data_IF_235233533390
#
_entry.id   IF_235233533390
#
_cell.length_a   1.000
_cell.length_b   1.000
_cell.length_c   1.000
_cell.angle_alpha   90.00
_cell.angle_beta   90.00
_cell.angle_gamma   90.00
#
_symmetry.space_group_name_H-M   'P 1'
#
loop_
_entity.id
_entity.type
_entity.pdbx_description
1 polymer ?
#
# COMPACT_ATOMS: atom_id res chain seq x y z
N UNK A 1 -10.18 -28.75 4.94
CA UNK A 1 -8.61 -28.21 4.25
C UNK A 1 -9.34 -27.16 3.19
N UNK A 2 -9.24 -25.95 3.90
CA UNK A 2 -9.79 -24.83 2.84
C UNK A 2 -8.92 -23.54 2.30
N UNK A 3 -7.65 -24.14 3.15
CA UNK A 3 -6.43 -23.01 2.58
C UNK A 3 -5.54 -23.13 1.70
N UNK A 4 -5.77 -24.49 0.76
CA UNK A 4 -4.63 -24.53 0.10
C UNK A 4 -5.89 -24.98 -1.34
N UNK A 5 -5.93 -24.03 -2.51
CA UNK A 5 -6.32 -24.57 -3.26
C UNK A 5 -5.55 -25.22 -4.96
N UNK A 6 -5.51 -26.88 -4.41
CA UNK A 6 -4.78 -27.37 -5.26
C UNK A 6 -4.56 -26.87 -7.00
N UNK A 7 -5.92 -26.64 -7.92
CA UNK A 7 -5.99 -26.31 -8.88
C UNK A 7 -4.71 -25.12 -9.12
N UNK A 8 -5.26 -24.12 -8.40
CA UNK A 8 -4.13 -23.14 -8.82
C UNK A 8 -2.62 -23.30 -8.18
N UNK A 9 -2.71 -24.07 -7.31
CA UNK A 9 -0.94 -24.22 -6.90
C UNK A 9 -0.63 -25.17 -8.07
N UNK A 10 -1.14 -26.36 -8.63
CA UNK A 10 -0.64 -27.32 -9.85
C UNK A 10 -0.40 -25.96 -11.24
N UNK A 11 -1.39 -25.07 -11.40
CA UNK A 11 -1.23 -24.21 -12.34
C UNK A 11 0.25 -23.58 -11.73
N UNK A 12 0.31 -23.14 -10.44
CA UNK A 12 1.52 -22.43 -10.07
C UNK A 12 3.05 -23.20 -10.25
N UNK A 13 2.89 -24.67 -9.81
CA UNK A 13 4.01 -25.17 -10.14
C UNK A 13 4.89 -26.03 -11.42
N UNK A 14 3.60 -25.73 -12.59
CA UNK A 14 3.54 -25.86 -13.99
C UNK A 14 4.40 -25.30 -14.71
N UNK A 15 3.90 -23.58 -13.92
CA UNK A 15 4.33 -22.57 -14.83
C UNK A 15 5.74 -22.38 -14.13
N UNK A 16 6.35 -22.61 -12.99
CA UNK A 16 7.73 -22.80 -11.98
C UNK A 16 8.48 -23.72 -12.87
N UNK A 17 7.65 -24.66 -13.13
CA UNK A 17 8.83 -25.82 -14.06
C UNK A 17 8.83 -25.52 -15.27
N UNK A 18 8.22 -24.74 -16.32
CA UNK A 18 8.53 -24.88 -17.27
C UNK A 18 9.63 -23.58 -17.37
N UNK A 19 9.54 -22.53 -16.74
CA UNK A 19 10.62 -21.67 -16.74
C UNK A 19 12.02 -22.24 -16.51
N UNK A 20 11.78 -23.27 -15.38
CA UNK A 20 13.27 -23.68 -15.02
C UNK A 20 13.98 -24.39 -15.80
N UNK A 21 12.80 -25.32 -16.77
CA UNK A 21 13.63 -25.90 -17.98
C UNK A 21 13.66 -25.59 -19.10
N UNK A 22 13.21 -24.27 -19.06
CA UNK A 22 13.66 -23.58 -20.23
C UNK A 22 15.10 -23.24 -20.33
N UNK A 23 15.91 -23.39 -21.65
CA UNK A 23 17.46 -22.80 -21.47
C UNK A 23 16.93 -21.37 -21.01
N UNK A 24 18.32 -20.83 -19.87
CA UNK A 24 18.92 -19.36 -20.05
C UNK A 24 18.70 -18.25 -21.10
N UNK A 25 18.22 -17.57 -21.60
CA UNK A 25 18.45 -16.45 -22.46
C UNK A 25 20.55 -16.00 -22.54
N UNK A 26 20.60 -15.83 -23.77
CA UNK A 26 21.95 -15.00 -24.12
C UNK A 26 22.07 -14.30 -22.93
N UNK A 27 23.37 -14.26 -22.35
CA UNK A 27 23.60 -13.17 -21.05
C UNK A 27 23.31 -12.65 -19.69
N UNK A 28 22.51 -14.11 -19.57
CA UNK A 28 21.30 -14.53 -18.01
C UNK A 28 22.39 -15.19 -17.60
N UNK A 29 23.02 -15.58 -16.03
CA UNK A 29 23.34 -16.10 -15.57
C UNK A 29 22.30 -17.27 -15.49
N UNK A 30 22.14 -18.96 -15.35
CA UNK A 30 21.70 -20.19 -15.37
C UNK A 30 20.75 -20.02 -13.68
N UNK A 31 21.44 -19.69 -12.57
CA UNK A 31 20.95 -19.53 -10.95
C UNK A 31 19.99 -18.22 -10.90
N UNK A 32 20.37 -16.89 -11.78
CA UNK A 32 19.07 -15.87 -11.93
C UNK A 32 18.29 -16.22 -13.07
N UNK A 33 18.45 -17.41 -13.70
CA UNK A 33 17.00 -17.92 -14.58
C UNK A 33 16.21 -18.75 -13.73
N UNK A 34 16.89 -20.01 -12.76
CA UNK A 34 16.43 -20.26 -11.79
C UNK A 34 15.60 -19.66 -10.58
N UNK A 35 16.38 -18.83 -10.22
CA UNK A 35 15.93 -17.64 -8.74
C UNK A 35 14.39 -17.02 -9.72
N UNK A 36 14.64 -16.52 -10.85
CA UNK A 36 13.14 -16.09 -11.92
C UNK A 36 12.22 -17.00 -11.97
N UNK A 37 12.47 -18.42 -12.17
CA UNK A 37 11.35 -19.32 -12.06
C UNK A 37 10.31 -19.46 -10.77
N UNK A 38 11.39 -19.38 -9.62
CA UNK A 38 10.83 -19.62 -8.26
C UNK A 38 10.13 -18.23 -8.24
N UNK A 39 10.64 -17.14 -7.95
CA UNK A 39 9.83 -15.96 -8.16
C UNK A 39 8.11 -15.80 -8.58
N UNK A 40 9.10 -15.92 -9.89
CA UNK A 40 7.20 -16.20 -10.91
C UNK A 40 6.51 -16.67 -10.45
N UNK A 41 7.00 -18.63 -10.05
CA UNK A 41 6.27 -19.25 -9.21
C UNK A 41 5.26 -18.37 -7.93
N UNK A 42 6.13 -17.98 -7.03
CA UNK A 42 5.63 -17.97 -5.74
C UNK A 42 4.62 -16.86 -6.02
N UNK A 43 4.76 -15.75 -6.62
CA UNK A 43 4.11 -14.49 -7.47
C UNK A 43 3.13 -14.85 -7.74
N UNK A 44 2.74 -16.05 -9.07
CA UNK A 44 1.61 -16.61 -9.97
C UNK A 44 0.91 -17.58 -8.52
N UNK A 45 1.07 -18.04 -7.80
CA UNK A 45 0.78 -18.54 -6.56
C UNK A 45 -0.06 -17.45 -5.47
N UNK A 46 0.35 -16.39 -5.69
CA UNK A 46 -0.35 -15.55 -4.79
C UNK A 46 -1.29 -14.79 -5.54
N UNK A 47 -0.93 -14.40 -7.02
CA UNK A 47 -2.08 -13.98 -7.50
C UNK A 47 -3.19 -15.00 -7.88
N UNK A 48 -2.74 -16.28 -7.83
CA UNK A 48 -3.97 -17.24 -8.35
C UNK A 48 -4.58 -17.94 -6.81
N UNK A 49 -3.89 -17.09 -5.60
CA UNK A 49 -4.53 -18.07 -4.06
C UNK A 49 -4.54 -19.79 -4.19
N UNK A 50 -3.49 -19.52 -4.59
CA UNK A 50 -2.93 -21.23 -4.23
C UNK A 50 -2.65 -21.52 -3.07
N UNK A 51 -2.11 -20.53 -2.13
CA UNK A 51 -2.32 -20.62 -0.73
C UNK A 51 -2.17 -19.49 -0.31
N UNK A 52 -2.28 -18.59 1.15
CA UNK A 52 -1.67 -17.30 2.07
C UNK A 52 -0.68 -16.69 1.25
N UNK A 53 -0.27 -15.77 1.75
CA UNK A 53 1.05 -14.92 1.44
C UNK A 53 1.99 -15.38 1.81
N UNK A 54 1.82 -15.71 3.37
CA UNK A 54 2.87 -16.05 4.22
C UNK A 54 3.19 -17.66 3.99
N UNK A 55 2.25 -18.53 3.45
CA UNK A 55 2.32 -19.94 3.01
C UNK A 55 3.52 -19.67 1.59
N UNK A 56 2.73 -19.11 0.87
CA UNK A 56 3.48 -18.76 -0.66
C UNK A 56 4.81 -18.88 -0.28
N UNK A 57 5.58 -17.54 0.17
CA UNK A 57 6.71 -17.16 0.57
C UNK A 57 7.70 -17.86 1.88
N UNK A 58 6.90 -18.74 2.46
CA UNK A 58 7.60 -19.70 3.11
C UNK A 58 8.53 -20.97 1.63
N UNK A 59 7.75 -21.06 0.88
CA UNK A 59 7.46 -22.38 0.00
C UNK A 59 8.65 -21.48 -0.89
N UNK A 60 9.08 -20.16 -1.30
CA UNK A 60 9.69 -19.63 -1.60
C UNK A 60 10.88 -19.58 -1.42
N UNK A 61 11.23 -19.07 0.25
CA UNK A 61 12.69 -19.25 0.19
C UNK A 61 12.93 -21.01 0.89
N UNK A 62 12.27 -21.39 1.20
CA UNK A 62 12.50 -22.76 1.51
C UNK A 62 12.89 -23.70 -0.26
N UNK A 63 12.24 -23.26 -1.06
CA UNK A 63 12.87 -23.11 -2.60
C UNK A 63 14.07 -22.87 -2.55
N UNK A 64 14.17 -21.71 -2.81
CA UNK A 64 15.78 -20.60 -2.80
C UNK A 64 17.03 -21.63 -1.87
N UNK A 65 16.73 -21.82 -0.64
CA UNK A 65 17.71 -22.51 0.05
C UNK A 65 17.90 -23.95 -0.44
N UNK A 66 17.03 -24.55 -0.27
CA UNK A 66 16.88 -25.84 -1.08
C UNK A 66 18.10 -26.22 -2.31
N UNK A 67 17.39 -25.45 -3.54
CA UNK A 67 17.73 -25.45 -4.63
C UNK A 67 19.20 -24.82 -5.18
N UNK A 68 19.35 -24.13 -4.07
CA UNK A 68 21.19 -23.36 -3.93
C UNK A 68 20.81 -22.04 -5.14
N UNK A 69 20.04 -21.73 -5.16
CA UNK A 69 19.91 -20.44 -6.33
C UNK A 69 20.86 -19.31 -6.30
N UNK A 70 20.84 -19.05 -5.02
CA UNK A 70 21.44 -18.06 -4.19
C UNK A 70 22.89 -18.04 -3.70
N UNK A 71 23.31 -19.52 -3.98
CA UNK A 71 24.74 -19.36 -3.47
C UNK A 71 24.74 -20.89 -4.15
N UNK A 72 25.18 -21.00 -5.34
CA UNK A 72 25.88 -22.74 -5.79
C UNK A 72 26.53 -23.30 -5.61
N UNK A 73 26.44 -24.39 -5.16
CA UNK A 73 27.30 -25.26 -4.31
C UNK A 73 27.89 -24.98 -2.97
N UNK A 74 27.30 -24.15 -2.19
CA UNK A 74 27.09 -23.58 -0.98
C UNK A 74 26.08 -23.93 -0.37
N UNK A 75 25.64 -24.76 0.73
CA UNK A 75 24.12 -24.78 1.36
C UNK A 75 24.28 -23.89 2.51
N UNK A 76 25.26 -23.84 2.84
CA UNK A 76 24.99 -23.13 4.61
C UNK A 76 25.02 -20.99 3.84
N UNK A 77 25.74 -21.09 2.77
CA UNK A 77 25.69 -19.64 2.39
C UNK A 77 23.86 -19.23 2.10
N UNK A 78 23.29 -20.17 0.96
CA UNK A 78 22.59 -20.43 0.60
C UNK A 78 21.22 -20.30 1.36
N UNK A 79 21.57 -20.94 3.02
CA UNK A 79 20.24 -20.61 3.74
C UNK A 79 20.35 -19.56 4.39
N UNK A 80 21.56 -18.99 4.34
CA UNK A 80 22.02 -17.27 4.98
C UNK A 80 20.98 -16.01 4.36
N UNK A 81 21.71 -16.68 3.06
CA UNK A 81 20.83 -15.78 1.86
C UNK A 81 19.19 -15.73 1.56
N UNK A 82 18.69 -17.02 1.39
CA UNK A 82 17.20 -16.91 1.27
C UNK A 82 17.14 -16.19 2.77
N UNK A 83 17.01 -16.21 3.60
CA UNK A 83 17.03 -15.41 5.19
C UNK A 83 16.94 -13.69 5.34
N UNK A 84 18.19 -13.59 4.75
CA UNK A 84 18.94 -12.16 4.50
C UNK A 84 17.41 -10.70 4.23
N UNK A 85 16.38 -11.57 3.89
CA UNK A 85 15.06 -10.52 3.46
C UNK A 85 14.83 -10.32 5.41
N UNK A 86 14.70 -11.15 6.08
CA UNK A 86 13.88 -10.69 7.40
C UNK A 86 15.30 -10.04 8.29
N UNK A 87 16.42 -10.09 8.20
CA UNK A 87 17.52 -8.31 8.21
C UNK A 87 17.11 -6.65 7.47
N UNK A 88 16.13 -7.19 7.06
CA UNK A 88 16.19 -5.59 6.19
C UNK A 88 15.28 -4.68 6.73
N UNK A 89 15.99 -3.29 6.92
CA UNK A 89 15.66 -1.99 7.66
C UNK A 89 13.97 -2.16 7.12
N UNK A 90 14.04 -1.99 5.86
CA UNK A 90 12.66 -1.31 5.08
C UNK A 90 11.38 -2.39 5.70
N UNK A 91 11.78 -3.70 6.10
CA UNK A 91 10.72 -4.60 6.39
C UNK A 91 10.46 -4.51 7.69
N UNK A 92 11.51 -4.13 8.70
CA UNK A 92 11.41 -3.89 9.90
C UNK A 92 10.27 -2.56 10.28
N UNK A 93 10.93 -1.53 9.42
CA UNK A 93 10.16 -0.26 9.53
C UNK A 93 8.46 -0.52 9.64
N UNK A 94 8.20 -1.10 8.03
CA UNK A 94 6.91 -1.88 8.18
C UNK A 94 5.69 -2.39 9.59
N UNK A 95 6.65 -3.41 9.78
CA UNK A 95 6.49 -4.29 10.95
C UNK A 95 6.36 -2.87 12.26
N UNK A 96 7.29 -2.77 12.56
CA UNK A 96 7.56 -1.76 14.01
C UNK A 96 5.77 -0.60 13.75
N UNK A 97 6.15 0.26 12.81
CA UNK A 97 4.49 1.08 12.26
C UNK A 97 3.34 -0.11 12.64
N UNK A 98 2.80 -0.83 12.47
CA UNK A 98 2.20 -2.06 12.70
C UNK A 98 2.04 -1.90 13.81
N UNK A 99 3.08 -2.24 14.48
CA UNK A 99 2.93 -2.47 16.23
C UNK A 99 2.38 -1.47 17.23
N UNK A 100 3.44 -0.11 16.48
CA UNK A 100 2.85 1.51 16.84
C UNK A 100 1.32 1.25 16.54
N UNK A 101 0.72 1.04 15.14
CA UNK A 101 -0.52 1.56 15.31
C UNK A 101 -1.60 0.97 15.91
N UNK A 102 -1.36 -0.42 16.28
CA UNK A 102 -2.21 -1.44 17.51
C UNK A 102 -2.07 -0.02 18.54
N UNK A 103 -1.48 0.60 19.11
CA UNK A 103 -1.30 1.70 19.94
C UNK A 103 -3.25 2.65 19.50
N UNK A 104 -3.21 3.14 18.38
CA UNK A 104 -4.03 4.13 17.70
C UNK A 104 -5.22 3.15 18.38
N UNK A 105 -5.53 2.09 17.63
CA UNK A 105 -6.98 1.40 17.97
C UNK A 105 -6.91 1.02 19.15
N UNK A 106 -6.14 0.27 20.18
CA UNK A 106 -6.44 0.23 21.14
C UNK A 106 -6.81 1.35 22.80
N UNK A 107 -6.00 2.66 22.10
CA UNK A 107 -6.73 3.52 22.78
C UNK A 107 -7.49 4.52 22.65
N UNK A 108 -8.04 3.63 21.07
CA UNK A 108 -9.08 4.77 20.88
C UNK A 108 -9.21 6.11 20.35
N UNK A 109 -8.10 6.40 20.32
CA UNK A 109 -7.54 7.88 19.90
C UNK A 109 -7.59 7.97 18.14
N UNK A 110 -7.61 7.34 17.76
CA UNK A 110 -8.02 7.07 16.49
C UNK A 110 -9.72 7.11 15.90
N UNK A 111 -10.65 6.87 16.58
CA UNK A 111 -11.97 6.59 17.13
C UNK A 111 -11.83 8.06 17.42
N UNK A 112 -11.33 8.48 17.92
CA UNK A 112 -11.97 10.06 18.99
C UNK A 112 -11.39 11.40 17.78
N UNK A 113 -10.61 10.86 17.06
CA UNK A 113 -10.09 12.01 15.70
C UNK A 113 -10.97 12.00 14.75
N UNK A 114 -11.81 10.99 14.46
CA UNK A 114 -12.86 10.51 13.21
C UNK A 114 -14.13 10.78 13.65
N UNK A 115 -14.56 11.23 15.00
CA UNK A 115 -15.96 11.49 15.74
C UNK A 115 -15.62 13.63 15.80
N UNK A 116 -14.23 13.70 15.96
CA UNK A 116 -14.60 15.13 16.21
C UNK A 116 -14.39 16.04 14.69
N UNK A 117 -13.52 14.79 13.36
CA UNK A 117 -14.09 15.42 12.21
C UNK A 117 -15.33 15.66 11.47
N UNK A 118 -16.16 14.46 12.07
CA UNK A 118 -17.36 14.44 11.96
C UNK A 118 -18.32 15.45 12.46
N UNK A 119 -18.11 15.54 14.00
CA UNK A 119 -18.73 16.82 14.45
C UNK A 119 -18.20 18.47 13.95
N UNK A 120 -17.50 18.54 13.08
CA UNK A 120 -17.10 20.10 12.69
C UNK A 120 -17.71 19.66 11.22
N UNK A 121 -16.83 19.11 10.56
CA UNK A 121 -17.64 18.63 9.08
C UNK A 121 -19.04 18.40 8.67
N UNK A 122 -19.74 17.41 9.36
CA UNK A 122 -20.65 16.21 8.82
C UNK A 122 -22.21 16.88 8.50
N UNK A 123 -21.79 18.16 8.18
CA UNK A 123 -23.46 18.65 8.22
C UNK A 123 -24.30 17.99 6.73
N UNK A 124 -23.39 17.81 5.90
CA UNK A 124 -23.52 17.58 4.66
C UNK A 124 -23.01 16.27 4.63
N UNK A 125 -23.38 15.37 3.56
CA UNK A 125 -23.05 14.34 3.16
C UNK A 125 -21.45 14.56 2.41
N UNK A 126 -21.50 15.15 1.99
CA UNK A 126 -19.89 15.92 1.55
C UNK A 126 -18.92 16.07 2.78
N UNK A 127 -19.25 17.09 3.39
CA UNK A 127 -18.54 17.30 4.44
C UNK A 127 -18.90 16.16 5.26
N UNK A 128 -19.59 15.09 5.77
CA UNK A 128 -18.81 13.79 5.82
C UNK A 128 -18.13 13.03 5.57
N UNK A 129 -18.28 12.96 4.42
CA UNK A 129 -17.24 12.49 2.96
C UNK A 129 -15.79 13.09 3.76
N UNK A 130 -15.82 14.55 3.69
CA UNK A 130 -14.67 15.16 4.10
C UNK A 130 -13.89 14.53 5.23
N UNK A 131 -14.96 14.60 6.13
CA UNK A 131 -14.75 14.56 7.84
C UNK A 131 -14.27 13.22 8.05
N UNK A 132 -14.43 12.51 7.45
CA UNK A 132 -13.70 10.65 7.22
C UNK A 132 -12.70 10.63 6.76
N UNK A 133 -13.07 10.87 5.82
CA UNK A 133 -11.50 11.03 4.52
C UNK A 133 -10.18 11.90 5.74
N UNK A 134 -10.59 12.89 5.86
CA UNK A 134 -9.47 13.90 6.86
C UNK A 134 -8.86 12.88 7.91
N UNK A 135 -9.93 12.37 8.87
CA UNK A 135 -9.46 11.19 9.40
C UNK A 135 -8.42 10.40 9.38
N UNK A 136 -8.22 9.75 8.14
CA UNK A 136 -7.56 8.76 7.78
C UNK A 136 -6.47 9.33 7.20
N UNK A 137 -6.71 10.65 6.40
CA UNK A 137 -5.46 11.31 5.83
C UNK A 137 -4.50 11.92 7.41
N UNK A 138 -5.41 12.36 8.28
CA UNK A 138 -4.12 12.21 9.72
C UNK A 138 -3.70 11.18 9.85
N UNK A 139 -4.22 9.97 10.46
CA UNK A 139 -3.73 8.49 10.54
C UNK A 139 -2.97 7.87 9.40
N UNK A 140 -2.91 8.24 8.31
CA UNK A 140 -2.23 7.70 7.15
C UNK A 140 -1.02 7.69 7.45
N UNK A 141 0.38 8.96 8.16
CA UNK A 141 1.56 8.50 8.83
C UNK A 141 1.88 7.72 9.51
N UNK A 142 0.50 7.74 10.52
CA UNK A 142 0.90 6.84 11.90
C UNK A 142 0.61 5.61 11.61
N UNK A 143 -0.58 5.00 11.12
CA UNK A 143 -0.79 3.85 11.03
C UNK A 143 -0.32 3.12 9.27
N UNK A 144 0.63 2.13 9.46
CA UNK A 144 1.09 1.90 8.06
C UNK A 144 0.33 0.91 6.97
N UNK A 145 -1.16 0.30 7.59
CA UNK A 145 -1.34 -0.40 7.02
C UNK A 145 -2.88 0.43 6.86
N UNK A 146 -2.97 0.57 5.89
CA UNK A 146 -3.73 1.15 5.34
C UNK A 146 -5.38 0.26 5.43
N UNK A 147 -4.94 -1.18 5.29
CA UNK A 147 -6.18 -1.89 6.00
C UNK A 147 -6.77 -1.70 7.24
N UNK A 148 -5.94 -1.39 8.33
CA UNK A 148 -6.17 -1.09 9.34
C UNK A 148 -6.90 0.07 9.92
N UNK A 149 -6.42 1.41 8.90
CA UNK A 149 -6.75 2.73 8.89
C UNK A 149 -8.10 2.56 8.30
N UNK A 150 -8.67 1.74 7.61
CA UNK A 150 -9.71 1.27 6.76
C UNK A 150 -10.86 0.71 7.50
N UNK A 151 -10.41 -0.25 8.09
CA UNK A 151 -11.32 -1.60 9.07
C UNK A 151 -11.46 -1.42 10.15
N UNK A 152 -10.23 -0.90 10.84
CA UNK A 152 -10.24 -0.65 12.65
C UNK A 152 -10.74 0.81 12.88
N UNK A 153 -11.02 1.88 12.11
CA UNK A 153 -10.98 2.67 12.24
C UNK A 153 -12.29 3.52 11.46
N UNK A 154 -12.00 3.84 10.26
CA UNK A 154 -12.79 4.54 9.26
C UNK A 154 -13.96 3.61 9.33
N UNK A 155 -14.23 2.36 8.43
CA UNK A 155 -15.32 1.85 8.21
C UNK A 155 -16.30 1.83 9.40
N UNK A 156 -16.08 0.98 10.27
CA UNK A 156 -17.11 1.16 11.85
C UNK A 156 -17.89 2.05 11.87
N UNK A 157 -17.08 3.56 11.94
CA UNK A 157 -17.62 4.61 11.93
C UNK A 157 -18.44 5.20 10.95
N UNK A 158 -18.10 4.94 9.38
CA UNK A 158 -18.81 5.06 8.41
C UNK A 158 -20.07 4.12 8.73
N UNK A 159 -20.05 3.36 8.80
CA UNK A 159 -21.17 2.14 8.89
C UNK A 159 -21.97 2.78 10.14
N UNK A 160 -21.81 3.39 10.88
CA UNK A 160 -22.27 3.44 12.09
C UNK A 160 -23.45 4.58 11.87
N UNK A 161 -22.73 5.60 11.06
CA UNK A 161 -23.11 6.69 10.77
C UNK A 161 -24.72 6.33 9.32
N UNK A 162 -24.24 5.40 8.27
CA UNK A 162 -24.74 5.17 7.18
C UNK A 162 -26.06 4.17 8.08
N UNK A 163 -26.18 3.74 8.74
CA UNK A 163 -27.41 2.84 9.75
C UNK A 163 -27.86 3.83 10.89
N UNK A 164 -27.32 4.56 11.06
CA UNK A 164 -28.12 5.89 11.75
C UNK A 164 -29.27 7.16 10.27
N UNK A 165 -28.53 7.34 9.80
CA UNK A 165 -28.74 7.67 8.50
C UNK A 165 -29.86 6.84 7.67
N UNK A 166 -30.47 6.00 7.73
CA UNK A 166 -31.46 4.74 7.30
C UNK A 166 -30.86 4.32 6.29
N UNK A 167 -29.63 4.51 6.24
CA UNK A 167 -28.50 3.77 5.24
C UNK A 167 -28.16 1.87 5.37
N UNK A 168 -28.55 0.93 5.34
CA UNK A 168 -28.33 -0.24 5.82
C UNK A 168 -28.16 -1.61 4.95
N UNK A 169 -26.98 -2.20 5.16
CA UNK A 169 -25.99 -2.89 4.23
C UNK A 169 -27.33 -3.90 3.46
N UNK A 170 -28.02 -4.30 4.49
CA UNK A 170 -28.57 -5.78 3.99
C UNK A 170 -29.55 -5.28 3.27
N UNK A 171 -30.29 -3.64 3.55
CA UNK A 171 -31.73 -3.40 2.24
C UNK A 171 -31.40 -2.39 1.16
N UNK A 172 -31.17 -3.15 0.05
CA UNK A 172 -30.54 -2.26 -1.02
C UNK A 172 -31.10 -1.24 -1.57
N UNK A 173 -32.78 -0.73 -1.56
CA UNK A 173 -32.82 0.34 -1.60
C UNK A 173 -32.87 1.27 -0.82
N UNK A 174 -31.78 1.82 0.46
CA UNK A 174 -31.38 2.38 1.04
C UNK A 174 -30.07 2.47 0.80
N UNK A 175 -28.96 2.02 -0.10
CA UNK A 175 -27.75 1.83 -0.16
C UNK A 175 -27.47 3.51 -0.50
N UNK A 176 -28.07 4.05 -1.73
CA UNK A 176 -27.91 5.35 -2.28
C UNK A 176 -28.22 6.24 -1.21
N UNK A 177 -29.32 6.50 -0.06
CA UNK A 177 -29.18 7.42 0.79
C UNK A 177 -28.09 8.25 1.37
N UNK A 178 -27.21 7.55 1.22
CA UNK A 178 -25.64 7.61 2.46
C UNK A 178 -24.62 6.36 1.90
N UNK A 179 -24.69 5.13 2.14
CA UNK A 179 -23.85 4.51 2.80
C UNK A 179 -23.18 4.16 1.39
N UNK A 180 -23.58 3.89 0.36
CA UNK A 180 -23.03 3.40 -0.84
C UNK A 180 -21.72 4.94 -1.55
N UNK A 181 -22.43 6.13 -1.19
CA UNK A 181 -21.62 7.15 -1.47
C UNK A 181 -20.18 7.39 -0.42
N UNK A 182 -20.49 7.45 1.13
CA UNK A 182 -19.24 7.34 1.71
C UNK A 182 -18.77 6.09 2.06
N UNK A 183 -19.12 4.54 1.06
CA UNK A 183 -17.79 3.88 0.81
C UNK A 183 -17.42 4.01 0.22
N UNK A 184 -17.54 4.34 -0.89
CA UNK A 184 -16.97 4.96 -2.28
C UNK A 184 -16.00 6.01 -1.63
N UNK A 185 -15.97 6.96 -1.22
CA UNK A 185 -15.77 8.23 -0.53
C UNK A 185 -14.59 8.02 0.14
N UNK A 186 -14.54 7.06 1.17
CA UNK A 186 -13.75 6.67 2.53
C UNK A 186 -12.31 5.86 1.53
N UNK A 187 -12.97 4.57 1.05
CA UNK A 187 -12.08 3.56 0.52
C UNK A 187 -11.54 4.30 -0.88
N UNK A 188 -11.69 5.27 -1.40
CA UNK A 188 -11.13 5.78 -2.66
C UNK A 188 -9.74 6.88 -2.08
N UNK A 189 -10.29 7.69 -0.87
CA UNK A 189 -9.56 8.37 0.49
C UNK A 189 -8.10 7.29 0.30
N UNK A 190 -8.92 6.41 1.12
CA UNK A 190 -7.94 5.55 1.87
C UNK A 190 -6.82 5.09 1.06
N UNK A 191 -7.00 4.95 -0.28
CA UNK A 191 -6.10 5.17 -1.58
C UNK A 191 -4.98 6.68 -1.85
N UNK A 192 -5.63 7.35 -1.56
CA UNK A 192 -4.63 8.62 -1.85
C UNK A 192 -4.19 9.39 -0.74
N UNK A 193 -4.38 8.83 0.88
CA UNK A 193 -3.65 8.54 1.72
C UNK A 193 -2.46 7.95 1.96
N UNK A 194 -2.91 6.53 1.03
CA UNK A 194 -1.51 5.16 1.29
C UNK A 194 -0.38 5.76 0.35
N UNK A 195 -1.09 7.00 -0.41
CA UNK A 195 0.03 7.44 -1.67
C UNK A 195 0.85 8.54 -0.45
N UNK A 196 0.22 9.58 -0.24
CA UNK A 196 0.72 10.55 0.41
C UNK A 196 2.00 10.35 1.30
N UNK A 197 2.07 9.21 1.62
CA UNK A 197 3.16 8.92 2.42
C UNK A 197 3.72 7.64 2.69
N UNK A 198 5.33 7.70 2.39
CA UNK A 198 6.16 6.48 2.04
C UNK A 198 5.91 5.16 3.55
N UNK A 199 5.70 5.54 4.44
CA UNK A 199 4.92 4.14 5.53
C UNK A 199 3.06 3.99 5.49
N UNK A 200 2.32 4.26 4.58
CA UNK A 200 0.77 4.17 4.55
C UNK A 200 0.55 3.21 4.28
N UNK A 201 1.39 2.42 3.53
CA UNK A 201 0.99 0.80 3.02
C UNK A 201 2.23 -0.05 2.73
N UNK A 202 2.58 -1.08 2.68
CA UNK A 202 3.51 -1.97 2.59
C UNK A 202 4.06 -1.67 0.94
N UNK A 203 3.39 -1.66 0.03
CA UNK A 203 3.48 -1.39 -1.30
C UNK A 203 4.73 -0.28 -1.30
N UNK A 204 4.66 0.65 -0.99
CA UNK A 204 5.03 2.20 -0.73
C UNK A 204 6.73 1.92 -0.48
N UNK A 205 6.90 1.04 0.74
CA UNK A 205 8.87 0.90 1.35
C UNK A 205 9.12 0.12 0.24
N UNK A 206 8.37 -1.18 -0.20
CA UNK A 206 8.90 -2.13 -0.82
C UNK A 206 9.35 -1.33 -2.73
N UNK A 207 8.67 -0.18 -2.98
CA UNK A 207 9.16 0.29 -4.35
C UNK A 207 10.33 1.72 -4.04
N UNK A 208 9.96 1.84 -2.77
CA UNK A 208 11.58 2.59 -2.09
C UNK A 208 12.41 1.27 -2.05
N UNK A 209 12.61 0.27 -1.80
CA UNK A 209 13.95 -0.40 -1.55
C UNK A 209 14.10 -0.74 -3.05
N UNK A 210 13.09 -1.31 -4.10
CA UNK A 210 13.37 -1.37 -5.51
C UNK A 210 14.26 -0.34 -6.17
N UNK A 211 13.90 0.52 -5.84
CA UNK A 211 14.34 1.24 -6.26
C UNK A 211 16.10 2.30 -5.83
N UNK A 212 15.75 2.00 -4.89
CA UNK A 212 17.25 2.04 -3.90
C UNK A 212 18.44 0.62 -4.73
N UNK A 213 17.69 -0.27 -5.21
CA UNK A 213 18.08 -1.14 -5.71
C UNK A 213 18.78 -1.19 -7.12
N UNK A 214 18.07 -0.45 -8.06
CA UNK A 214 18.42 0.30 -8.96
C UNK A 214 19.26 1.76 -8.87
N UNK A 215 19.85 1.93 -7.61
CA UNK A 215 20.57 3.18 -7.69
C UNK A 215 19.91 4.46 -7.63
N UNK A 216 18.31 4.73 -7.51
CA UNK A 216 17.39 5.64 -7.08
C UNK A 216 17.00 5.65 -5.35
N UNK A 217 17.68 6.60 -5.00
CA UNK A 217 17.65 6.95 -3.29
C UNK A 217 16.32 7.59 -3.46
N UNK A 218 15.38 7.09 -2.34
CA UNK A 218 13.97 7.95 -2.21
C UNK A 218 14.12 7.95 -0.62
N UNK A 219 13.78 8.81 -0.01
CA UNK A 219 13.79 9.11 1.77
C UNK A 219 12.20 9.22 2.17
N UNK A 220 12.31 9.06 2.91
CA UNK A 220 10.28 9.37 3.57
C UNK A 220 9.91 10.85 2.98
N UNK A 221 11.12 12.05 3.38
CA UNK A 221 10.59 13.35 3.20
C UNK A 221 10.84 13.55 1.81
N UNK A 222 11.29 13.22 0.74
CA UNK A 222 11.00 13.29 -0.38
C UNK A 222 10.42 12.36 -1.26
N UNK A 223 9.54 11.41 -0.76
CA UNK A 223 8.13 11.11 -1.11
C UNK A 223 7.34 11.51 -0.74
N UNK A 224 7.29 12.20 0.67
CA UNK A 224 6.11 13.11 0.87
C UNK A 224 5.96 14.19 -0.27
N UNK A 225 7.17 14.90 0.25
CA UNK A 225 7.08 16.20 -0.67
C UNK A 225 6.61 15.82 -2.44
N UNK A 226 7.24 14.69 -3.09
CA UNK A 226 6.61 14.09 -4.36
C UNK A 226 5.17 14.07 -4.46
N UNK A 227 5.41 13.36 -3.51
CA UNK A 227 3.28 12.86 -3.62
C UNK A 227 2.27 14.02 -3.10
N UNK A 228 3.07 15.31 -2.38
CA UNK A 228 2.37 15.99 -1.72
C UNK A 228 0.77 16.68 -2.42
N UNK A 229 1.63 17.74 -3.82
CA UNK A 229 0.68 18.08 -4.57
C UNK A 229 -0.54 17.06 -5.24
N UNK A 230 -0.43 16.41 -6.22
CA UNK A 230 -0.73 15.73 -6.83
C UNK A 230 -1.66 14.85 -5.78
N UNK A 231 -1.41 14.22 -4.70
CA UNK A 231 -1.83 12.89 -3.65
C UNK A 231 -2.94 14.44 -3.10
N UNK A 232 -2.98 15.79 -2.48
CA UNK A 232 -3.87 16.43 -1.95
C UNK A 232 -4.78 16.63 -2.94
N UNK A 233 -4.49 17.23 -4.50
CA UNK A 233 -5.17 17.55 -5.10
C UNK A 233 -6.39 16.36 -5.65
N UNK A 234 -5.95 15.21 -5.60
CA UNK A 234 -6.83 13.57 -5.98
C UNK A 234 -7.77 14.01 -4.35
N UNK A 235 -7.21 14.11 -3.26
CA UNK A 235 -7.59 14.57 -2.17
C UNK A 235 -8.80 14.77 -1.72
N UNK A 236 -8.85 15.96 -2.54
CA UNK A 236 -9.79 17.27 -2.44
C UNK A 236 -11.25 16.50 -3.48
N UNK A 237 -10.81 16.22 -4.74
CA UNK A 237 -11.43 15.80 -5.55
C UNK A 237 -12.25 14.40 -5.89
N UNK A 238 -12.27 13.41 -4.67
CA UNK A 238 -12.64 12.77 -4.74
C UNK A 238 -13.86 12.91 -4.28
N UNK A 239 -14.65 13.11 -3.25
CA UNK A 239 -15.96 12.94 -2.73
C UNK A 239 -16.62 14.23 -3.85
N UNK A 240 -15.55 15.27 -4.26
CA UNK A 240 -16.92 16.21 -5.19
C UNK A 240 -16.63 15.15 -6.37
N UNK A 241 -15.63 14.30 -6.93
CA UNK A 241 -16.00 13.94 -8.69
C UNK A 241 -17.72 12.29 -8.08
N UNK A 242 -17.17 11.88 -7.01
CA UNK A 242 -18.10 11.17 -6.38
C UNK A 242 -19.37 12.10 -6.15
N UNK A 243 -20.08 12.87 -5.76
CA UNK A 243 -21.19 13.70 -5.41
C UNK A 243 -21.64 13.96 -6.28
N UNK A 244 -20.95 14.30 -7.81
CA UNK A 244 -21.21 14.84 -9.46
C UNK A 244 -21.56 13.07 -9.49
N UNK A 245 -20.60 11.70 -9.72
CA UNK A 245 -20.85 11.07 -10.48
C UNK A 245 -21.75 10.18 -9.97
N UNK A 246 -22.11 9.86 -8.50
CA UNK A 246 -22.95 8.77 -7.42
C UNK A 246 -23.37 9.43 -6.94
N UNK A 247 -24.32 9.98 -6.76
CA UNK A 247 -24.97 11.21 -5.64
C UNK A 247 -25.14 10.42 -4.40
N UNK A 248 -24.73 11.29 -3.54
CA UNK A 248 -26.38 10.37 -2.14
C UNK A 248 -27.90 11.01 -2.28
N UNK A 249 -28.53 10.22 -2.35
CA UNK A 249 -30.16 10.80 -1.99
C UNK A 249 -30.13 11.75 -0.93
N UNK A 250 -29.73 11.52 0.06
CA UNK A 250 -29.62 12.68 1.56
C UNK A 250 -28.74 13.74 1.02
N UNK A 251 -29.52 15.10 1.14
CA UNK A 251 -28.69 16.35 1.01
C UNK A 251 -28.36 16.98 2.01
N UNK A 252 -28.91 16.96 3.55
CA UNK A 252 -28.50 17.14 4.92
C UNK A 252 -28.40 15.89 6.03
N UNK A 253 -27.39 16.01 6.70
CA UNK A 253 -26.64 15.56 7.51
C UNK A 253 -26.74 15.80 8.87
N UNK A 254 -27.57 16.47 9.56
CA UNK A 254 -27.94 17.45 10.51
C UNK A 254 -27.54 16.57 11.71
N UNK A 255 -27.60 15.27 11.86
CA UNK A 255 -27.80 14.35 12.73
C UNK A 255 -26.51 14.26 13.39
N UNK A 256 -25.33 14.17 11.65
CA UNK A 256 -23.93 13.45 12.43
C UNK A 256 -23.16 14.22 13.41
N UNK A 257 -23.73 15.26 13.46
CA UNK A 257 -22.44 16.11 14.43
C UNK A 257 -22.95 15.77 15.97
N UNK A 258 -24.07 15.54 15.72
CA UNK A 258 -24.65 15.05 17.26
C UNK A 258 -24.50 13.84 17.71
N UNK A 259 -24.85 13.22 16.74
CA UNK A 259 -23.84 11.30 17.03
C UNK A 259 -22.79 11.38 17.15
N UNK A 260 -21.80 12.49 16.60
CA UNK A 260 -20.39 12.56 16.63
C UNK A 260 -20.24 13.01 18.32
N UNK A 261 -20.80 13.77 18.83
CA UNK A 261 -20.87 14.60 20.04
C UNK A 261 -21.04 13.96 20.97
N UNK A 262 -22.29 13.01 20.95
CA UNK A 262 -22.77 11.99 21.90
C UNK A 262 -21.53 10.92 21.97
N UNK A 263 -20.93 10.12 20.67
CA UNK A 263 -20.06 8.94 20.81
C UNK A 263 -18.44 9.95 21.77
N UNK A 264 -18.10 11.30 21.50
CA UNK A 264 -16.95 11.50 21.54
C UNK A 264 -17.69 11.72 23.68
N UNK A 265 -18.51 11.94 24.36
CA UNK A 265 -18.65 12.46 25.45
C UNK A 265 -18.85 10.46 26.19
N UNK A 266 -19.70 9.57 25.16
CA UNK A 266 -19.54 8.25 25.93
C UNK A 266 -17.66 8.05 25.98
N UNK A 267 -17.03 8.34 24.89
CA UNK A 267 -15.73 8.37 25.38
C UNK A 267 -14.90 8.63 26.30
N UNK A 268 -15.55 9.70 27.26
CA UNK A 268 -14.70 10.56 28.37
C UNK A 268 -13.98 11.49 27.93
N UNK A 269 -12.79 12.25 28.69
CA UNK A 269 -11.74 12.74 28.69
C UNK A 269 -11.02 12.32 28.43
N UNK A 270 -9.75 13.02 27.20
CA UNK A 270 -8.81 12.06 26.77
C UNK A 270 -7.82 11.55 27.45
N UNK A 271 -7.53 10.07 27.89
CA UNK A 271 -6.98 9.48 28.51
C UNK A 271 -5.52 9.66 28.70
N UNK A 272 -4.83 9.30 29.70
CA UNK A 272 -3.27 9.29 30.01
C UNK A 272 -2.51 8.64 28.59
N UNK A 273 -2.86 7.46 27.93
CA UNK A 273 -2.89 6.26 26.95
C UNK A 273 -2.83 7.57 25.90
N UNK A 274 -4.22 8.27 25.30
CA UNK A 274 -4.19 8.50 23.93
C UNK A 274 -2.89 9.82 24.04
N UNK A 275 -2.79 10.68 24.84
CA UNK A 275 -1.69 11.53 25.44
C UNK A 275 -0.55 11.05 24.48
N UNK A 276 -0.10 9.45 25.62
CA UNK A 276 1.24 9.29 25.31
C UNK A 276 1.56 9.17 23.77
N UNK A 277 0.55 8.71 23.08
CA UNK A 277 0.06 7.85 21.81
C UNK A 277 0.31 9.30 20.87
N UNK A 278 -0.06 10.31 21.44
CA UNK A 278 -0.15 11.59 20.37
C UNK A 278 1.58 12.48 20.59
N UNK A 279 2.32 11.90 21.84
CA UNK A 279 3.43 12.64 22.01
C UNK A 279 4.29 11.76 21.13
N UNK A 280 4.61 10.37 21.22
CA UNK A 280 5.18 9.38 20.82
C UNK A 280 5.28 9.56 19.26
N UNK A 281 3.81 9.59 18.84
CA UNK A 281 3.75 10.25 17.42
C UNK A 281 4.45 11.50 17.17
N UNK A 282 4.56 12.80 17.54
CA UNK A 282 4.90 13.65 17.70
C UNK A 282 6.38 13.83 17.59
N UNK A 283 7.08 12.92 18.01
CA UNK A 283 8.52 12.52 18.19
C UNK A 283 8.97 11.73 16.96
N UNK A 284 8.15 10.75 16.85
CA UNK A 284 8.32 9.91 14.92
C UNK A 284 8.14 10.94 14.07
N UNK A 285 7.32 11.75 13.99
CA UNK A 285 7.29 12.47 12.81
C UNK A 285 8.28 13.76 12.85
N UNK A 286 8.92 14.02 14.02
CA UNK A 286 10.05 15.11 14.22
C UNK A 286 11.25 14.46 13.51
N UNK A 287 11.55 13.13 14.00
CA UNK A 287 12.61 12.08 13.72
C UNK A 287 12.47 11.93 12.22
N UNK A 288 11.63 11.33 11.76
CA UNK A 288 11.32 11.13 9.82
C UNK A 288 11.31 12.57 9.32
N UNK A 289 11.29 13.37 9.70
CA UNK A 289 11.24 14.87 8.77
C UNK A 289 13.00 15.30 8.85
N UNK A 290 13.58 15.18 10.40
CA UNK A 290 14.84 15.79 10.78
C UNK A 290 15.85 14.42 10.69
N UNK A 291 15.18 13.11 10.62
CA UNK A 291 16.29 12.28 10.51
C UNK A 291 18.35 12.44 10.62
N UNK A 292 18.35 13.25 8.97
CA UNK A 292 19.21 13.44 8.54
C UNK A 292 20.08 14.39 9.39
N UNK A 293 19.34 15.65 10.10
CA UNK A 293 20.64 16.29 10.86
C UNK A 293 20.59 15.85 12.58
N UNK A 294 19.68 14.77 12.80
CA UNK A 294 19.79 13.66 13.85
C UNK A 294 20.81 12.35 13.73
N UNK A 295 21.15 11.83 12.43
CA UNK A 295 22.01 10.75 11.93
C UNK A 295 20.45 9.57 12.12
N UNK A 296 19.52 9.42 12.34
CA UNK A 296 18.82 8.96 12.93
C UNK A 296 17.85 8.18 11.06
N UNK A 297 18.29 6.96 11.35
CA UNK A 297 17.35 6.05 10.27
C UNK A 297 15.77 5.98 10.65
N UNK A 298 15.05 5.90 9.54
CA UNK A 298 13.47 5.54 9.51
C UNK A 298 13.27 4.45 10.56
N UNK A 299 13.74 3.79 10.40
CA UNK A 299 13.56 2.04 11.02
C UNK A 299 14.00 2.21 12.71
N UNK A 300 14.84 3.29 12.70
CA UNK A 300 15.87 3.55 14.27
C UNK A 300 14.35 4.51 14.82
N UNK A 301 14.00 5.60 14.07
CA UNK A 301 12.86 6.00 14.91
C UNK A 301 11.93 5.52 15.30
N UNK A 302 11.17 4.20 14.05
CA UNK A 302 10.34 3.22 14.91
C UNK A 302 10.48 2.63 15.86
N UNK A 303 11.61 2.00 16.13
CA UNK A 303 11.77 1.09 17.09
C UNK A 303 11.77 2.15 18.55
N UNK A 304 12.02 3.08 18.27
CA UNK A 304 12.60 4.51 19.76
C UNK A 304 10.57 4.72 20.08
N UNK A 305 10.25 4.73 19.23
CA UNK A 305 8.71 4.87 19.30
C UNK A 305 8.43 3.76 19.70
N UNK A 306 8.39 2.49 19.45
CA UNK A 306 7.62 1.41 19.50
C UNK A 306 8.64 1.39 21.50
N UNK A 307 9.55 1.33 21.42
CA UNK A 307 10.56 1.38 23.39
C UNK A 307 9.44 2.51 23.78
N UNK A 308 9.12 3.52 23.45
CA UNK A 308 8.35 4.38 24.31
C UNK A 308 6.77 3.79 24.71
N UNK A 309 5.63 3.25 23.22
CA UNK A 309 4.83 3.35 24.35
C UNK A 309 5.09 1.48 24.87
N UNK A 310 5.65 0.90 24.48
CA UNK A 310 6.06 -0.66 25.73
C UNK A 310 6.22 0.07 27.00
N UNK A 311 7.65 0.89 27.06
CA UNK A 311 7.50 1.51 28.82
C UNK A 311 6.83 2.22 29.37
N UNK A 312 5.80 2.93 28.39
CA UNK A 312 4.94 3.30 29.16
C UNK A 312 3.49 2.94 29.72
N UNK A 313 3.49 1.88 29.21
CA UNK A 313 2.20 0.53 29.49
C UNK A 313 0.74 1.18 28.40
N UNK A 314 1.51 1.82 27.09
CA UNK A 314 -0.10 2.07 26.45
C UNK A 314 0.07 0.96 25.45
N UNK A 315 1.27 -0.08 25.06
CA UNK A 315 1.33 -1.33 24.95
C UNK A 315 1.94 -2.46 24.86
N UNK A 316 1.28 -3.83 25.58
CA UNK A 316 2.07 -4.61 26.36
C UNK A 316 2.65 -5.17 24.90
N UNK A 317 3.07 -6.41 26.03
CA UNK A 317 4.15 -7.49 24.82
C UNK A 317 3.25 -8.40 23.96
N UNK A 318 2.41 -9.13 24.88
CA UNK A 318 1.07 -9.83 24.21
C UNK A 318 0.38 -8.66 23.05
N UNK A 319 0.00 -7.28 23.10
CA UNK A 319 -0.31 -6.67 21.85
C UNK A 319 0.16 -6.95 20.71
N UNK A 320 1.80 -6.50 21.06
CA UNK A 320 2.74 -7.31 19.89
C UNK A 320 2.54 -8.42 18.93
N UNK A 321 2.88 -9.32 20.16
CA UNK A 321 2.85 -10.76 19.35
C UNK A 321 0.95 -10.76 19.10
N UNK A 322 0.22 -10.32 19.59
CA UNK A 322 -0.75 -10.80 18.97
C UNK A 322 -1.25 -9.91 17.41
N UNK A 323 -0.59 -9.11 17.32
CA UNK A 323 -0.79 -7.88 15.84
C UNK A 323 -0.01 -8.89 14.61
N UNK A 324 -0.94 -10.18 14.01
CA UNK A 324 -1.15 -10.99 13.32
C UNK A 324 -0.35 -10.39 11.97
N UNK A 325 -1.17 -9.55 11.52
CA UNK A 325 -0.77 -8.83 10.33
C UNK A 325 0.49 -7.80 10.34
N UNK A 326 1.16 -7.33 11.27
CA UNK A 326 2.25 -7.44 11.30
C UNK A 326 3.61 -8.65 11.24
N UNK A 327 3.32 -9.48 11.35
CA UNK A 327 3.77 -11.17 11.38
C UNK A 327 4.14 -11.51 10.18
N UNK A 328 2.71 -11.73 9.69
CA UNK A 328 2.75 -12.15 7.93
C UNK A 328 3.37 -11.27 7.31
N UNK A 329 3.09 -9.97 7.31
CA UNK A 329 3.20 -8.95 6.50
C UNK A 329 5.31 -9.25 6.28
N UNK A 330 6.19 -9.41 7.36
CA UNK A 330 7.41 -9.49 7.78
C UNK A 330 7.94 -10.78 6.85
N UNK A 331 7.16 -12.02 7.42
CA UNK A 331 7.11 -12.90 6.33
C UNK A 331 7.11 -12.99 4.68
N UNK A 332 6.11 -12.73 4.16
CA UNK A 332 5.57 -12.74 3.13
C UNK A 332 6.73 -11.40 2.48
N UNK A 333 7.38 -10.17 2.88
CA UNK A 333 7.28 -9.27 2.31
C UNK A 333 9.22 -9.56 2.21
N UNK A 334 10.01 -10.30 3.62
CA UNK A 334 10.98 -10.95 3.14
C UNK A 334 11.19 -12.06 2.29
N UNK A 335 10.24 -12.60 2.00
CA UNK A 335 10.82 -13.41 1.11
C UNK A 335 10.86 -13.05 -0.46
N UNK A 336 9.79 -12.09 -0.91
CA UNK A 336 9.74 -11.16 -2.14
C UNK A 336 10.73 -10.25 -2.29
N UNK A 337 11.59 -9.84 -1.28
CA UNK A 337 12.45 -7.94 -1.44
C UNK A 337 13.54 -9.04 -1.55
N UNK A 338 13.85 -10.48 -0.71
CA UNK A 338 15.11 -11.26 -1.14
C UNK A 338 15.14 -11.33 -2.26
N UNK A 339 13.88 -12.23 -3.32
CA UNK A 339 14.37 -13.16 -4.33
C UNK A 339 14.23 -11.52 -5.36
N UNK A 340 13.48 -10.54 -5.15
CA UNK A 340 13.75 -9.06 -6.02
C UNK A 340 15.51 -8.62 -6.06
N UNK A 341 15.84 -8.41 -4.99
CA UNK A 341 17.26 -8.28 -4.63
C UNK A 341 17.95 -9.07 -5.38
N UNK A 342 17.97 -10.22 -5.33
CA UNK A 342 18.97 -11.44 -6.01
C UNK A 342 18.84 -11.31 -7.03
N UNK A 343 17.58 -11.43 -7.89
CA UNK A 343 17.33 -11.04 -9.51
C UNK A 343 18.09 -9.77 -9.94
N UNK A 344 18.00 -8.90 -9.04
CA UNK A 344 18.93 -7.49 -9.73
C UNK A 344 20.58 -7.78 -9.50
N UNK A 345 20.71 -8.40 -8.19
CA UNK A 345 22.33 -8.47 -8.11
C UNK A 345 22.81 -9.33 -9.21
N UNK A 346 21.95 -10.60 -9.49
CA UNK A 346 22.55 -11.67 -10.34
C UNK A 346 22.50 -10.77 -11.97
N UNK A 347 22.05 -9.69 -12.22
CA UNK A 347 22.30 -8.84 -13.58
C UNK A 347 20.79 -9.18 -13.84
N UNK A 348 19.77 -9.99 -13.57
CA UNK A 348 18.34 -10.11 -14.83
C UNK A 348 17.60 -9.13 -14.39
N UNK A 349 17.35 -8.16 -13.80
CA UNK A 349 16.80 -6.85 -13.85
C UNK A 349 17.03 -5.83 -14.72
N UNK A 350 18.79 -5.82 -14.70
CA UNK A 350 19.46 -4.63 -15.67
C UNK A 350 19.43 -5.50 -17.45
N UNK A 351 19.55 -6.74 -17.39
CA UNK A 351 19.58 -7.72 -18.63
C UNK A 351 18.13 -7.22 -19.43
N UNK A 352 17.41 -7.33 -18.73
CA UNK A 352 15.71 -7.20 -19.12
C UNK A 352 15.51 -5.45 -19.37
N UNK A 353 15.72 -4.73 -18.22
CA UNK A 353 15.70 -3.17 -18.84
C UNK A 353 16.34 -2.54 -19.59
N UNK A 354 17.71 -3.57 -20.31
CA UNK A 354 18.40 -2.73 -21.90
C UNK A 354 18.37 -3.94 -22.75
N UNK A 355 16.85 -4.83 -22.90
CA UNK A 355 16.49 -5.88 -23.87
C UNK A 355 15.30 -4.80 -24.24
N UNK A 356 14.69 -4.41 -23.36
CA UNK A 356 13.04 -3.79 -23.73
C UNK A 356 14.17 -2.28 -23.97
N UNK A 357 14.98 -1.16 -23.59
CA UNK A 357 15.06 -0.54 -23.55
C UNK A 357 15.77 0.07 -25.09
N UNK A 358 16.07 -1.13 -25.56
CA UNK A 358 17.29 -1.05 -26.93
C UNK A 358 15.89 -0.93 -28.16
N UNK A 359 14.77 -1.63 -27.70
CA UNK A 359 13.88 -1.73 -28.49
C UNK A 359 12.91 -0.60 -28.58
N UNK A 360 13.22 0.22 -27.39
CA UNK A 360 12.45 1.30 -27.16
C UNK A 360 12.85 2.53 -27.18
N UNK A 361 14.31 2.39 -27.89
CA UNK A 361 15.23 3.48 -27.91
C UNK A 361 14.92 4.55 -28.73
N UNK A 362 14.12 4.56 -29.93
CA UNK A 362 13.79 5.58 -30.64
C UNK A 362 12.70 6.66 -30.67
N UNK A 363 11.99 6.08 -28.91
CA UNK A 363 11.05 6.91 -28.40
C UNK A 363 11.68 7.73 -27.47
N UNK A 364 10.76 8.90 -27.70
CA UNK A 364 11.61 9.99 -26.45
C UNK A 364 10.75 9.45 -25.05
N UNK A 365 11.62 9.63 -24.05
CA UNK A 365 11.21 9.78 -22.66
C UNK A 365 9.52 9.80 -22.68
N UNK A 366 9.47 11.25 -23.32
CA UNK A 366 8.50 12.28 -22.81
C UNK A 366 7.04 11.45 -23.77
N UNK A 367 6.92 10.72 -24.17
CA UNK A 367 5.88 9.81 -25.40
C UNK A 367 6.54 8.54 -23.98
N UNK A 368 8.01 7.79 -24.15
CA UNK A 368 7.71 6.33 -23.56
C UNK A 368 7.38 6.52 -21.52
N UNK A 369 7.53 7.30 -21.28
CA UNK A 369 7.02 7.78 -19.94
C UNK A 369 5.03 7.51 -19.40
N UNK A 370 4.56 8.38 -20.00
CA UNK A 370 2.70 7.75 -19.82
C UNK A 370 2.50 6.74 -20.02
N UNK A 371 3.50 5.86 -21.66
CA UNK A 371 2.84 4.51 -21.76
C UNK A 371 3.15 3.55 -20.48
N UNK A 372 4.31 3.92 -20.15
CA UNK A 372 4.97 2.86 -19.06
C UNK A 372 4.05 2.95 -17.87
N UNK A 373 3.87 4.28 -17.12
CA UNK A 373 2.90 4.63 -16.39
C UNK A 373 1.41 3.55 -16.53
N UNK A 374 0.92 3.90 -17.59
CA UNK A 374 -0.63 3.25 -18.43
C UNK A 374 -0.67 1.87 -17.94
N UNK A 375 0.51 1.15 -18.83
CA UNK A 375 0.62 -0.29 -19.21
C UNK A 375 0.43 -0.57 -17.19
N UNK A 376 1.18 0.00 -16.74
CA UNK A 376 1.76 -0.78 -15.10
C UNK A 376 0.49 -0.15 -14.34
N UNK A 377 0.02 0.44 -14.69
CA UNK A 377 -1.47 0.80 -13.89
C UNK A 377 -2.31 0.06 -14.09
N UNK A 378 -2.77 0.08 -15.57
CA UNK A 378 -3.69 -1.00 -15.51
C UNK A 378 -3.65 -2.32 -15.93
N UNK A 379 -2.33 -2.89 -15.56
CA UNK A 379 -1.66 -4.43 -15.00
C UNK A 379 -2.80 -4.71 -13.89
N UNK A 380 -2.88 -3.78 -13.14
CA UNK A 380 -2.97 -3.58 -11.73
C UNK A 380 -4.59 -4.84 -11.50
N UNK A 381 -5.02 -4.67 -12.55
CA UNK A 381 -6.34 -5.50 -12.88
C UNK A 381 -6.02 -7.50 -12.52
N UNK A 382 -5.32 -7.52 -12.98
CA UNK A 382 -5.10 -8.88 -13.02
C UNK A 382 -3.89 -8.99 -11.68
N UNK A 383 -4.14 -7.73 -10.82
CA UNK A 383 -3.56 -8.10 -9.29
C UNK A 383 -4.78 -8.20 -8.37
N UNK A 384 -4.19 -8.72 -7.20
CA UNK A 384 -5.30 -8.64 -5.90
C UNK A 384 -4.92 -8.35 -4.81
N UNK A 385 -4.00 -7.59 -4.92
CA UNK A 385 -2.67 -6.87 -3.95
C UNK A 385 -1.74 -5.56 -4.64
N UNK A 386 -1.74 -4.37 -4.22
CA UNK A 386 -0.86 -3.45 -4.55
C UNK A 386 0.85 -3.74 -4.56
N UNK A 387 0.84 -4.80 -3.15
CA UNK A 387 1.94 -5.33 -3.07
C UNK A 387 3.09 -6.33 -4.24
N UNK A 388 1.91 -7.42 -4.41
CA UNK A 388 2.40 -7.95 -5.27
C UNK A 388 2.32 -7.66 -6.55
N UNK A 389 1.58 -6.85 -6.93
CA UNK A 389 2.38 -5.25 -8.49
C UNK A 389 3.78 -5.11 -8.26
N UNK A 390 4.27 -4.55 -7.22
CA UNK A 390 4.90 -3.66 -7.28
C UNK A 390 6.50 -4.72 -6.87
N UNK A 391 5.87 -5.96 -5.96
CA UNK A 391 6.92 -6.91 -6.08
C UNK A 391 7.08 -8.27 -7.61
N UNK A 392 6.34 -8.01 -8.21
CA UNK A 392 5.92 -8.36 -9.68
C UNK A 392 6.78 -7.78 -10.59
N UNK A 393 6.57 -6.88 -10.44
CA UNK A 393 6.46 -5.55 -12.27
C UNK A 393 7.64 -4.03 -11.72
N UNK A 394 7.34 -3.91 -10.73
CA UNK A 394 8.07 -2.10 -10.43
C UNK A 394 9.66 -2.34 -10.67
N UNK A 395 10.39 -3.51 -10.60
CA UNK A 395 12.04 -3.29 -10.54
C UNK A 395 12.04 -3.24 -12.55
N UNK A 396 10.90 -4.16 -13.15
CA UNK A 396 10.81 -4.52 -14.23
C UNK A 396 10.86 -2.68 -14.89
N UNK A 397 9.61 -2.16 -14.59
CA UNK A 397 9.31 -1.11 -15.19
C UNK A 397 10.08 0.26 -14.81
N UNK A 398 10.70 0.15 -13.73
CA UNK A 398 11.76 0.86 -13.41
C UNK A 398 13.12 1.05 -14.06
N UNK A 399 13.33 0.13 -14.31
CA UNK A 399 14.91 -0.14 -15.31
C UNK A 399 14.50 0.21 -17.03
N UNK A 400 13.68 -0.29 -17.25
CA UNK A 400 13.02 0.21 -18.43
C UNK A 400 12.81 1.68 -18.79
N UNK A 401 12.10 1.93 -17.99
CA UNK A 401 12.14 3.45 -18.13
C UNK A 401 13.12 4.51 -17.97
N UNK A 402 14.65 4.01 -16.93
CA UNK A 402 15.50 4.17 -16.66
C UNK A 402 16.60 4.46 -18.41
N UNK A 403 16.38 3.10 -18.91
CA UNK A 403 17.00 2.78 -20.10
C UNK A 403 16.57 3.61 -20.72
N UNK A 404 15.37 3.98 -21.19
CA UNK A 404 14.58 5.06 -22.06
C UNK A 404 15.02 6.32 -22.18
N UNK A 405 15.72 6.92 -20.64
CA UNK A 405 16.27 8.37 -20.35
C UNK A 405 14.92 8.78 -19.71
N UNK A 406 14.16 8.08 -18.88
CA UNK A 406 12.80 8.91 -18.04
C UNK A 406 14.16 9.29 -16.48
N UNK A 407 13.82 10.33 -16.25
CA UNK A 407 13.81 10.90 -14.94
C UNK A 407 13.72 9.69 -13.79
N UNK A 408 14.87 9.33 -13.18
CA UNK A 408 14.27 7.66 -12.40
C UNK A 408 13.99 8.15 -11.27
N UNK A 409 14.34 9.20 -10.00
CA UNK A 409 13.06 9.00 -8.85
C UNK A 409 11.92 10.12 -9.12
N UNK A 410 11.74 10.65 -10.23
CA UNK A 410 9.92 10.63 -11.12
C UNK A 410 9.74 9.75 -11.20
N UNK A 411 10.02 8.57 -12.09
CA UNK A 411 9.47 7.47 -12.71
C UNK A 411 9.03 6.09 -11.34
N UNK A 412 10.29 6.35 -10.38
CA UNK A 412 9.94 4.86 -8.92
C UNK A 412 9.12 6.27 -8.31
N UNK A 413 8.97 6.99 -7.93
CA UNK A 413 7.68 7.61 -7.25
C UNK A 413 6.13 7.34 -7.40
N UNK A 414 6.26 7.47 -8.87
CA UNK A 414 4.65 7.20 -10.05
C UNK A 414 4.66 6.21 -9.98
N UNK A 415 5.71 4.90 -9.95
CA UNK A 415 5.47 3.52 -10.08
C UNK A 415 4.42 3.23 -8.82
N UNK A 416 5.70 3.73 -7.65
CA UNK A 416 5.31 2.94 -6.36
C UNK A 416 3.88 3.66 -5.98
N UNK A 417 3.42 4.89 -6.58
CA UNK A 417 2.52 5.46 -6.49
C UNK A 417 1.04 5.37 -6.98
N UNK A 418 1.41 4.89 -8.14
CA UNK A 418 0.34 3.57 -9.14
C UNK A 418 0.13 2.50 -8.51
N UNK A 419 1.10 2.07 -7.32
CA UNK A 419 0.22 0.47 -6.95
C UNK A 419 -0.93 0.98 -6.15
N UNK A 420 -0.75 2.00 -5.38
CA UNK A 420 -2.07 2.02 -4.38
C UNK A 420 -3.24 2.85 -5.34
N UNK A 421 -2.98 3.86 -5.98
CA UNK A 421 -4.10 4.17 -6.97
C UNK A 421 -4.88 3.48 -7.86
N UNK A 422 -4.12 2.72 -8.19
CA UNK A 422 -4.60 1.48 -9.04
C UNK A 422 -5.79 0.10 -7.99
N UNK A 423 -5.92 0.60 -6.59
CA UNK A 423 -6.71 -0.19 -5.56
C UNK A 423 -7.85 0.07 -6.23
N UNK A 424 -8.13 1.30 -6.64
CA UNK A 424 -9.74 1.79 -7.23
C UNK A 424 -10.07 1.07 -7.62
N UNK A 425 -9.85 0.22 -8.88
CA UNK A 425 -10.00 -0.21 -9.82
C UNK A 425 -10.95 -1.48 -9.86
N UNK A 426 -10.77 -2.17 -8.88
CA UNK A 426 -11.59 -3.61 -8.11
C UNK A 426 -11.44 -3.75 -6.78
N UNK A 427 -12.53 -4.72 -6.80
CA UNK A 427 -13.09 -4.63 -5.12
C UNK A 427 -11.89 -5.82 -4.59
N UNK A 428 -10.94 -6.26 -4.98
CA UNK A 428 -9.75 -7.20 -4.63
C UNK A 428 -8.46 -6.54 -4.93
N UNK A 429 -8.11 -4.57 -5.25
CA UNK A 429 -6.81 -4.81 -6.03
C UNK A 429 -6.47 -4.13 -4.63
N UNK A 430 -7.26 -3.70 -3.40
CA UNK A 430 -6.03 -3.26 -2.36
C UNK A 430 -6.72 -4.40 -1.02
N UNK A 431 -5.82 -4.16 -0.02
CA UNK A 431 -6.28 -5.26 1.30
C UNK A 431 -7.63 -3.70 2.18
N UNK A 432 -7.88 -2.88 1.63
CA UNK A 432 -8.96 -2.10 1.67
C UNK A 432 -10.32 -2.80 1.50
N UNK A 433 -10.15 -3.24 0.30
CA UNK A 433 -11.56 -3.42 -0.60
C UNK A 433 -12.37 -4.47 0.10
N UNK A 434 -12.11 -5.26 0.37
CA UNK A 434 -12.87 -6.18 0.95
C UNK A 434 -14.22 -5.85 1.73
N UNK A 435 -13.16 -4.76 2.62
CA UNK A 435 -13.98 -4.45 3.52
C UNK A 435 -14.73 -3.41 3.50
N UNK A 436 -14.56 -2.19 3.01
CA UNK A 436 -15.74 -1.58 1.80
C UNK A 436 -16.58 -2.33 1.02
N UNK A 437 -16.20 -3.03 0.11
CA UNK A 437 -17.07 -4.10 -1.17
C UNK A 437 -17.57 -5.17 -0.12
N UNK A 438 -16.76 -5.92 0.75
CA UNK A 438 -18.00 -6.69 1.38
C UNK A 438 -19.05 -6.34 2.38
N UNK A 439 -18.93 -4.97 2.69
CA UNK A 439 -19.96 -4.63 3.52
C UNK A 439 -21.78 -4.13 2.44
N UNK A 440 -21.81 -4.26 1.25
CA UNK A 440 -22.58 -4.62 0.42
C UNK A 440 -23.30 -3.39 -0.05
N UNK A 441 -22.86 -2.32 0.36
CA UNK A 441 -23.73 -0.76 0.19
C UNK A 441 -23.17 -0.45 -1.18
N UNK A 442 -22.34 -0.79 -2.26
CA UNK A 442 -21.94 -1.49 -3.45
C UNK A 442 -22.16 -2.23 -4.24
N UNK A 443 -22.78 -2.31 -5.42
CA UNK A 443 -22.65 -3.38 -6.11
C UNK A 443 -21.69 -3.54 -6.94
N UNK A 444 -21.18 -4.58 -7.40
CA UNK A 444 -20.07 -4.73 -8.63
C UNK A 444 -19.51 -3.86 -9.33
N UNK A 445 -20.69 -4.11 -10.17
CA UNK A 445 -21.22 -3.13 -11.54
C UNK A 445 -20.72 -1.40 -11.23
N UNK A 446 -21.23 -0.61 -10.32
CA UNK A 446 -20.87 0.16 -9.94
C UNK A 446 -19.15 0.70 -8.78
N UNK A 447 -18.99 -0.59 -8.28
CA UNK A 447 -17.68 -0.04 -7.92
C UNK A 447 -16.63 -0.19 -8.94
N UNK A 448 -16.68 -1.02 -10.08
CA UNK A 448 -16.09 -1.24 -11.01
C UNK A 448 -16.30 -0.07 -11.97
N UNK A 449 -17.34 0.87 -12.35
CA UNK A 449 -17.34 1.61 -12.97
C UNK A 449 -17.17 3.12 -12.40
N UNK A 450 -17.31 2.99 -11.05
CA UNK A 450 -17.00 4.16 -10.32
C UNK A 450 -15.29 4.28 -10.20
N UNK A 451 -14.66 2.94 -9.71
CA UNK A 451 -13.35 2.45 -9.76
C UNK A 451 -12.21 3.04 -10.98
N UNK A 452 -12.99 2.79 -12.50
CA UNK A 452 -12.14 3.36 -13.32
C UNK A 452 -12.11 4.66 -13.88
N UNK A 453 -13.59 5.01 -13.37
CA UNK A 453 -12.93 6.50 -13.62
C UNK A 453 -12.45 7.22 -12.63
N UNK A 454 -12.30 6.67 -11.24
CA UNK A 454 -11.40 7.35 -10.29
C UNK A 454 -9.92 7.20 -10.81
N UNK A 455 -9.37 5.70 -11.21
CA UNK A 455 -8.30 5.70 -12.10
C UNK A 455 -7.97 7.00 -13.00
N UNK A 456 -8.83 7.43 -13.98
CA UNK A 456 -8.53 8.38 -14.76
C UNK A 456 -7.92 9.26 -14.04
N UNK A 457 -9.24 9.92 -13.22
CA UNK A 457 -8.75 11.44 -12.33
C UNK A 457 -7.87 11.41 -11.32
N UNK A 458 -7.47 9.93 -11.12
CA UNK A 458 -5.99 10.08 -10.43
C UNK A 458 -4.65 10.19 -11.53
N UNK A 459 -4.61 9.72 -12.67
CA UNK A 459 -3.82 9.61 -13.56
C UNK A 459 -3.79 11.16 -14.09
N UNK A 460 -5.36 11.32 -14.57
CA UNK A 460 -4.91 13.07 -14.90
C UNK A 460 -4.31 13.99 -14.36
N UNK A 461 -4.44 13.65 -12.69
CA UNK A 461 -3.82 14.62 -11.60
C UNK A 461 -2.29 14.18 -11.86
N UNK A 462 -1.88 12.86 -11.73
CA UNK A 462 -0.52 13.17 -11.37
C UNK A 462 0.22 13.12 -12.58
N UNK A 463 -0.40 12.75 -13.63
CA UNK A 463 0.66 13.56 -14.95
C UNK A 463 0.73 14.66 -15.47
N UNK A 464 -0.57 15.84 -14.69
CA UNK A 464 -0.43 17.33 -15.29
C UNK A 464 -0.40 17.94 -13.76
N UNK A 465 -0.93 17.95 -12.93
CA UNK A 465 -0.22 18.52 -10.98
C UNK A 465 0.69 18.05 -10.74
N UNK A 466 0.93 16.60 -10.70
CA UNK A 466 2.34 15.91 -10.64
C UNK A 466 3.57 16.29 -11.09
N UNK A 467 3.26 16.34 -12.64
CA UNK A 467 4.27 16.57 -14.00
C UNK A 467 4.50 18.06 -13.10
N UNK A 468 3.92 19.16 -13.46
CA UNK A 468 4.08 20.38 -13.06
C UNK A 468 4.93 20.88 -11.61
N UNK A 469 4.06 19.94 -10.56
CA UNK A 469 5.13 19.73 -9.25
C UNK A 469 6.54 19.15 -9.31
N UNK A 470 6.50 18.56 -9.69
CA UNK A 470 7.86 17.69 -9.78
C UNK A 470 9.00 18.16 -11.22
N UNK A 471 8.61 19.30 -11.65
CA UNK A 471 9.81 20.36 -12.13
C UNK A 471 9.75 21.16 -11.95
N UNK A 472 8.69 21.71 -10.63
CA UNK A 472 9.12 22.88 -9.60
C UNK A 472 9.85 22.62 -8.36
N UNK A 473 9.54 21.03 -8.54
CA UNK A 473 10.87 20.78 -7.05
C UNK A 473 11.91 19.67 -7.51
N UNK A 474 12.00 19.91 -9.33
CA UNK A 474 13.37 19.63 -9.74
C UNK A 474 13.49 18.21 -9.81
N UNK A 475 12.24 17.17 -9.61
CA UNK A 475 12.70 15.93 -10.46
C UNK A 475 12.75 15.77 -11.38
N UNK A 476 12.52 16.74 -12.78
CA UNK A 476 12.68 16.42 -14.17
C UNK A 476 12.67 17.83 -14.87
#
# INVERSE_FOLDING_TARGET
>A
MKEINFKSGLITCVIGLAIWFIPAPEGVQPNAWHLLAIFVATIVGIILKAASMGTMAIIGITLCAVTQVLAPGDPTKSIVNALSGFGNSTIWLIGLAFFIARGFIITGLGTRIAYNFIKIFGKSPLGLAYGLNTADLILAPAIPSNTARAGGVIYPIMKSIATNMGSYAEKPETHRKIGAFLTLSSYNANMITSVLFLTATASNPMAQKFAADLGVEITWGSWALAASVPGLICFLLIPLFLYKSYPPELKETKEAPAIAAKQLKEMGPVSLKEWLMVATFIILLVLWIFGNLFAIDATTAALIGLCILLLSGVLTWEDVKSEKGAWDTIVWFSSLVMMGSYLNSLGLIGWFGKLVGDELSQLSWKVAFPLIIIVYSYCHYMFASATAQVAAMYSVFLAVGIAVGIPGTMLAIFLGACASLMGSLTHYGHGPAPIFFGSTYVDLKDWWKQGFFMSILFLLVWFVAGGLWWKAIGLW
#
